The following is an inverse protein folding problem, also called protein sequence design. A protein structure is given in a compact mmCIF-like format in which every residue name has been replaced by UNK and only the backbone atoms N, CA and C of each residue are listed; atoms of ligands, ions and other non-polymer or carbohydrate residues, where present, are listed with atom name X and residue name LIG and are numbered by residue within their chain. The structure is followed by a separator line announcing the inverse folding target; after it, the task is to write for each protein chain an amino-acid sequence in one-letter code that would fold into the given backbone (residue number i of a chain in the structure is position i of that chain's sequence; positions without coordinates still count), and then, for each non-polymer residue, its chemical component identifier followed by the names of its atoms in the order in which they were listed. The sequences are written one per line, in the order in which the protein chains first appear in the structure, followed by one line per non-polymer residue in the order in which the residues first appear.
data_IF_542651633547
#
_entry.id   IF_542651633547
#
_cell.length_a   1.000
_cell.length_b   1.000
_cell.length_c   1.000
_cell.angle_alpha   90.00
_cell.angle_beta   90.00
_cell.angle_gamma   90.00
#
_symmetry.space_group_name_H-M   'P 1'
#
loop_
_entity.id
_entity.type
_entity.pdbx_description
1 polymer ?
#
# COMPACT_ATOMS: atom_id res chain seq x y z
N UNK A 1 19.56 9.71 -34.39
CA UNK A 1 19.62 8.67 -34.39
C UNK A 1 20.33 7.78 -33.31
N UNK A 2 20.19 7.95 -31.53
CA UNK A 2 19.95 7.28 -30.78
C UNK A 2 19.05 6.14 -30.49
N UNK A 3 19.57 4.82 -30.95
CA UNK A 3 19.38 3.88 -30.79
C UNK A 3 18.04 3.42 -29.77
N UNK A 4 17.16 2.97 -30.23
CA UNK A 4 16.12 1.99 -29.81
C UNK A 4 16.77 0.89 -28.48
N UNK A 5 17.45 1.16 -27.71
CA UNK A 5 18.23 0.53 -26.62
C UNK A 5 16.96 -0.07 -25.81
N UNK A 6 16.27 -1.11 -26.05
CA UNK A 6 15.18 -2.12 -25.55
C UNK A 6 15.57 -1.95 -23.89
N UNK A 7 14.42 -1.00 -23.23
CA UNK A 7 14.52 -0.84 -22.18
C UNK A 7 14.66 -2.64 -21.08
N UNK A 8 16.01 -2.54 -20.39
CA UNK A 8 15.87 -4.06 -19.93
C UNK A 8 16.08 -3.82 -18.14
N UNK A 9 15.91 -4.83 -17.34
CA UNK A 9 16.16 -4.31 -16.01
C UNK A 9 17.60 -5.32 -15.74
N UNK A 10 18.05 -4.51 -14.95
CA UNK A 10 18.93 -4.94 -14.32
C UNK A 10 18.75 -6.03 -13.34
N UNK A 11 19.55 -7.34 -12.73
CA UNK A 11 19.61 -8.41 -12.04
C UNK A 11 19.20 -7.83 -10.36
N UNK A 12 19.29 -6.41 -10.17
CA UNK A 12 18.98 -5.79 -8.56
C UNK A 12 17.15 -5.60 -8.91
N UNK A 13 17.09 -4.39 -9.94
CA UNK A 13 16.02 -4.29 -10.26
C UNK A 13 14.63 -5.06 -9.99
N UNK A 14 14.78 -6.28 -11.10
CA UNK A 14 13.78 -7.47 -11.20
C UNK A 14 13.63 -7.84 -9.80
N UNK A 15 14.57 -7.99 -8.77
CA UNK A 15 14.86 -8.79 -7.40
C UNK A 15 13.82 -7.60 -6.39
N UNK A 16 14.07 -6.25 -6.72
CA UNK A 16 13.08 -5.88 -5.73
C UNK A 16 12.08 -5.68 -6.59
N UNK A 17 11.36 -5.74 -7.79
CA UNK A 17 10.46 -5.87 -8.28
C UNK A 17 9.42 -7.18 -7.67
N UNK A 18 10.49 -8.40 -8.03
CA UNK A 18 9.99 -9.37 -6.68
C UNK A 18 9.68 -9.66 -5.34
N UNK A 19 10.37 -8.68 -4.64
CA UNK A 19 9.49 -8.30 -3.21
C UNK A 19 7.85 -7.93 -3.14
N UNK A 20 8.11 -6.96 -4.62
CA UNK A 20 6.61 -6.57 -4.69
C UNK A 20 5.57 -7.47 -5.02
N UNK A 21 5.75 -8.56 -5.90
CA UNK A 21 5.21 -9.50 -5.93
C UNK A 21 4.76 -10.67 -4.71
N UNK A 22 6.05 -10.41 -4.11
CA UNK A 22 5.63 -11.14 -2.73
C UNK A 22 4.77 -11.16 -1.47
N UNK A 23 4.89 -9.65 -1.50
CA UNK A 23 4.35 -8.72 0.21
C UNK A 23 2.92 -8.68 -0.64
N UNK A 24 2.43 -8.07 -1.98
CA UNK A 24 1.27 -7.96 -2.19
C UNK A 24 0.46 -9.29 -2.19
N UNK A 25 0.89 -10.55 -2.06
CA UNK A 25 0.11 -11.91 -1.86
C UNK A 25 -0.25 -11.39 0.05
N UNK A 26 0.08 -11.41 0.87
CA UNK A 26 -0.37 -10.62 2.40
C UNK A 26 -1.14 -9.63 2.21
N UNK A 27 -1.11 -8.59 1.36
CA UNK A 27 -2.16 -7.86 0.97
C UNK A 27 -3.70 -8.04 0.94
N UNK A 28 -3.67 -9.09 -0.01
CA UNK A 28 -4.70 -9.78 -0.83
C UNK A 28 -5.78 -10.53 0.38
N UNK A 29 -4.82 -11.15 1.11
CA UNK A 29 -5.34 -11.92 2.37
C UNK A 29 -5.62 -11.52 3.15
N UNK A 30 -5.38 -10.56 3.74
CA UNK A 30 -6.00 -9.22 4.90
C UNK A 30 -6.43 -8.82 4.62
N UNK A 31 -6.96 -8.28 2.97
CA UNK A 31 -8.36 -7.49 2.33
C UNK A 31 -9.80 -8.47 2.68
N UNK A 32 -8.85 -10.11 2.53
CA UNK A 32 -10.00 -11.47 2.31
C UNK A 32 -9.77 -12.18 3.38
N UNK A 33 -9.48 -13.32 3.11
CA UNK A 33 -9.58 -14.67 4.33
C UNK A 33 -9.21 -14.05 5.11
N UNK A 34 -8.20 -13.59 6.37
CA UNK A 34 -7.81 -13.22 7.66
C UNK A 34 -9.17 -12.65 8.23
N UNK A 35 -9.90 -11.45 7.84
CA UNK A 35 -11.39 -11.12 8.72
C UNK A 35 -11.84 -12.21 8.48
N UNK A 36 -12.43 -12.97 7.55
CA UNK A 36 -13.00 -14.93 7.36
C UNK A 36 -12.74 -15.25 8.73
N UNK A 37 -11.60 -15.55 8.89
CA UNK A 37 -10.76 -16.50 9.85
C UNK A 37 -10.72 -16.12 11.36
N UNK A 38 -10.46 -14.95 11.66
CA UNK A 38 -11.22 -13.73 12.32
C UNK A 38 -12.41 -14.04 12.96
N UNK A 39 -13.64 -13.72 11.75
CA UNK A 39 -14.63 -13.79 12.36
C UNK A 39 -15.38 -15.58 13.11
N UNK A 40 -14.53 -16.27 12.38
CA UNK A 40 -14.49 -17.92 13.33
C UNK A 40 -14.34 -17.85 14.35
N UNK A 41 -13.00 -17.77 14.72
CA UNK A 41 -12.78 -17.89 16.16
C UNK A 41 -13.65 -17.23 16.98
N UNK A 42 -13.90 -15.73 17.05
CA UNK A 42 -14.71 -14.94 16.97
C UNK A 42 -16.18 -15.36 17.85
N UNK A 43 -16.64 -16.06 17.15
CA UNK A 43 -17.86 -17.08 17.23
C UNK A 43 -17.53 -17.53 17.89
N UNK A 44 -16.81 -18.79 17.85
CA UNK A 44 -16.55 -19.52 18.77
C UNK A 44 -15.97 -19.34 20.45
N UNK A 45 -15.45 -18.23 20.45
CA UNK A 45 -15.40 -17.50 21.23
C UNK A 45 -16.23 -17.01 21.96
N UNK A 46 -17.61 -16.64 21.03
CA UNK A 46 -18.76 -16.34 21.72
C UNK A 46 -18.91 -15.10 21.80
N UNK A 47 -18.03 -13.96 21.03
CA UNK A 47 -18.38 -12.86 20.23
C UNK A 47 -19.34 -12.42 19.65
N UNK A 48 -19.84 -11.99 19.75
CA UNK A 48 -21.22 -10.96 19.36
C UNK A 48 -20.45 -10.25 17.97
N UNK A 49 -20.97 -9.89 16.61
CA UNK A 49 -20.69 -9.69 15.69
C UNK A 49 -20.80 -8.33 15.38
N UNK A 50 -21.17 -7.07 16.63
CA UNK A 50 -20.80 -5.71 17.22
C UNK A 50 -19.34 -5.95 17.97
N UNK A 51 -19.06 -6.91 18.88
CA UNK A 51 -17.48 -6.94 19.78
C UNK A 51 -16.68 -7.13 18.43
N UNK A 52 -17.15 -8.26 17.36
CA UNK A 52 -16.20 -8.73 16.69
C UNK A 52 -15.70 -7.73 15.48
N UNK A 53 -16.33 -6.85 15.20
CA UNK A 53 -16.07 -5.39 14.20
C UNK A 53 -15.53 -4.54 15.22
N UNK A 54 -15.65 -3.96 16.44
CA UNK A 54 -15.37 -3.38 17.33
C UNK A 54 -13.40 -4.15 17.50
N UNK A 55 -13.28 -5.12 18.01
CA UNK A 55 -11.95 -5.21 18.21
C UNK A 55 -11.40 -5.66 16.59
N UNK A 56 -11.50 -5.63 15.55
CA UNK A 56 -10.75 -5.88 14.52
C UNK A 56 -10.41 -4.44 14.25
N UNK A 57 -11.75 -2.99 14.31
CA UNK A 57 -11.16 -1.91 14.39
C UNK A 57 -10.09 -1.42 15.36
N UNK A 58 -10.15 -1.94 16.02
CA UNK A 58 -8.71 -1.53 17.43
C UNK A 58 -7.68 -2.04 17.28
N UNK A 59 -7.93 -3.30 16.76
CA UNK A 59 -6.40 -3.94 15.64
C UNK A 59 -5.72 -3.11 14.77
N UNK A 60 -6.95 -2.75 13.73
CA UNK A 60 -6.31 -1.76 12.28
C UNK A 60 -6.07 -0.45 13.28
N UNK A 61 -6.51 0.11 14.09
CA UNK A 61 -5.81 1.55 14.64
C UNK A 61 -4.98 1.31 15.17
N UNK A 62 -4.73 0.15 16.23
CA UNK A 62 -3.10 -0.21 17.13
C UNK A 62 -2.19 -0.19 15.87
N UNK A 63 -2.38 -1.30 14.97
CA UNK A 63 -0.62 -1.00 13.87
C UNK A 63 -1.16 -0.01 13.09
N UNK A 64 -2.07 0.76 12.57
CA UNK A 64 -1.68 2.35 12.34
C UNK A 64 -0.94 3.28 13.10
N UNK A 65 -1.62 3.24 14.59
CA UNK A 65 -0.37 4.00 15.49
C UNK A 65 0.88 3.75 15.76
N UNK A 66 1.09 2.44 16.09
CA UNK A 66 2.54 1.59 16.33
C UNK A 66 3.07 1.95 14.70
N UNK A 67 2.59 1.85 13.47
CA UNK A 67 3.59 2.00 12.32
C UNK A 67 3.92 3.94 12.17
N UNK A 68 3.15 4.45 12.60
CA UNK A 68 3.25 6.16 11.93
C UNK A 68 4.32 6.17 13.56
N UNK A 69 4.34 5.77 13.94
CA UNK A 69 5.30 5.71 15.36
C UNK A 69 6.86 5.33 14.70
N UNK A 70 6.79 4.21 14.27
CA UNK A 70 7.93 3.20 14.27
C UNK A 70 8.67 3.67 12.73
N UNK A 71 8.01 4.06 11.69
CA UNK A 71 8.16 3.87 10.21
C UNK A 71 9.50 5.29 10.12
N UNK A 72 8.93 6.59 10.59
CA UNK A 72 10.08 7.85 10.54
C UNK A 72 11.11 7.01 11.51
N UNK A 73 11.06 6.67 12.59
CA UNK A 73 12.02 6.22 13.49
C UNK A 73 13.16 5.14 13.23
N UNK A 74 12.76 4.43 12.76
CA UNK A 74 13.34 2.85 11.99
C UNK A 74 13.84 3.69 10.48
N UNK A 75 13.25 4.43 9.86
CA UNK A 75 13.21 4.82 8.68
C UNK A 75 14.79 5.31 8.65
N UNK A 76 15.06 6.67 9.82
CA UNK A 76 15.75 7.63 10.15
C UNK A 76 17.30 6.66 10.26
N UNK A 77 16.81 5.46 11.21
CA UNK A 77 17.70 4.71 11.87
C UNK A 77 18.54 3.53 10.45
N UNK A 78 17.48 3.43 9.90
CA UNK A 78 18.16 2.81 8.23
C UNK A 78 18.78 2.73 7.60
N UNK A 79 18.70 4.61 7.51
CA UNK A 79 20.07 5.90 6.72
C UNK A 79 21.38 5.64 7.29
N UNK A 80 21.74 5.10 8.33
CA UNK A 80 22.51 4.72 8.60
C UNK A 80 23.37 3.85 8.14
N UNK A 81 24.37 3.95 7.73
CA UNK A 81 25.60 2.61 7.23
C UNK A 81 25.32 1.72 7.83
N UNK A 82 25.05 0.70 6.54
CA UNK A 82 24.60 -0.56 6.78
C UNK A 82 23.30 -1.18 7.95
N UNK A 83 22.85 -0.47 8.13
CA UNK A 83 21.62 -0.73 8.95
C UNK A 83 20.37 -0.99 8.19
N UNK A 84 20.12 -0.16 6.92
CA UNK A 84 19.01 -0.21 6.02
C UNK A 84 18.58 -2.09 6.15
N UNK A 85 19.36 -2.85 5.62
CA UNK A 85 18.81 -4.28 5.12
C UNK A 85 18.99 -4.88 6.29
N UNK A 86 19.50 -4.92 7.33
CA UNK A 86 19.02 -5.53 9.17
C UNK A 86 17.51 -5.43 9.59
N UNK A 87 17.27 -4.25 9.14
CA UNK A 87 16.09 -3.41 9.83
C UNK A 87 14.93 -3.53 8.74
N UNK A 88 15.39 -3.90 7.66
CA UNK A 88 14.16 -4.72 6.79
C UNK A 88 14.24 -6.04 7.00
N UNK A 89 15.27 -7.13 7.45
CA UNK A 89 15.19 -8.16 7.36
C UNK A 89 14.07 -7.89 8.83
N UNK A 90 14.54 -7.78 9.59
CA UNK A 90 13.68 -8.15 11.35
C UNK A 90 12.05 -7.70 10.76
N UNK A 91 11.82 -6.59 9.90
CA UNK A 91 10.64 -6.10 10.05
C UNK A 91 9.86 -7.73 8.86
N UNK A 92 10.37 -7.91 8.11
CA UNK A 92 10.17 -9.19 7.01
C UNK A 92 9.93 -10.24 8.04
N UNK A 93 11.14 -10.59 8.98
CA UNK A 93 10.55 -12.23 9.75
C UNK A 93 9.64 -11.97 10.72
N UNK A 94 9.46 -10.93 10.93
CA UNK A 94 8.21 -10.22 12.18
C UNK A 94 7.39 -10.82 10.88
N UNK A 95 6.63 -9.93 9.94
CA UNK A 95 5.68 -9.88 8.95
C UNK A 95 5.60 -11.34 8.90
N UNK A 96 6.63 -12.59 8.31
CA UNK A 96 6.23 -13.64 7.86
C UNK A 96 6.50 -15.02 9.00
N UNK A 97 6.74 -14.80 9.66
CA UNK A 97 6.64 -15.27 11.11
C UNK A 97 5.32 -14.93 12.14
N UNK A 98 4.51 -13.74 11.87
CA UNK A 98 3.35 -14.04 11.94
C UNK A 98 2.31 -14.18 11.22
N UNK A 99 2.27 -14.37 10.19
CA UNK A 99 1.75 -14.62 8.92
C UNK A 99 1.49 -16.09 9.45
N UNK A 100 3.04 -16.93 9.61
CA UNK A 100 2.65 -18.49 10.11
C UNK A 100 1.67 -18.81 11.15
N UNK A 101 2.60 -17.52 12.61
CA UNK A 101 1.68 -17.64 13.90
C UNK A 101 0.23 -17.33 14.54
N UNK A 102 -0.41 -16.64 13.17
CA UNK A 102 -1.57 -16.57 12.95
C UNK A 102 -2.44 -18.08 12.67
N UNK A 103 -1.44 -18.55 11.70
CA UNK A 103 -2.62 -19.95 11.33
C UNK A 103 -2.48 -21.12 12.65
N UNK A 104 -1.51 -21.21 13.56
CA UNK A 104 -1.77 -22.11 14.43
C UNK A 104 -2.66 -21.19 16.07
N UNK A 105 -3.30 -19.99 15.83
CA UNK A 105 -3.73 -19.81 17.02
C UNK A 105 -5.09 -20.62 17.06
N UNK A 106 -5.62 -20.22 18.18
CA UNK A 106 -6.51 -21.18 18.86
C UNK A 106 -7.95 -20.47 19.10
N UNK A 107 -7.47 -19.26 19.51
CA UNK A 107 -8.28 -18.27 19.96
C UNK A 107 -8.20 -17.04 18.92
N UNK A 108 -9.44 -16.20 18.77
CA UNK A 108 -9.57 -14.80 18.93
C UNK A 108 -8.50 -14.06 19.11
N UNK A 109 -8.58 -13.92 20.54
CA UNK A 109 -7.46 -12.98 20.92
C UNK A 109 -5.64 -13.14 20.57
N UNK A 110 -5.04 -14.04 21.28
CA UNK A 110 -4.13 -14.52 20.26
C UNK A 110 -4.11 -14.54 18.60
N UNK A 111 -4.88 -14.53 17.80
CA UNK A 111 -4.73 -14.57 16.55
C UNK A 111 -4.70 -12.68 16.17
N UNK A 112 -5.67 -11.92 16.91
CA UNK A 112 -5.71 -10.56 16.74
C UNK A 112 -4.22 -9.80 17.06
N UNK A 113 -3.73 -10.34 18.06
CA UNK A 113 -2.93 -9.47 18.65
C UNK A 113 -1.41 -10.15 17.63
N UNK A 114 -0.99 -11.26 17.14
CA UNK A 114 -0.30 -11.74 16.40
C UNK A 114 -0.55 -10.93 14.81
N UNK A 115 -2.13 -10.83 14.69
CA UNK A 115 -2.19 -9.86 13.01
C UNK A 115 -1.75 -8.60 13.41
N UNK A 116 -2.16 -8.00 15.10
CA UNK A 116 -0.98 -6.75 14.64
C UNK A 116 0.65 -6.49 14.73
N UNK A 117 0.60 -7.48 15.03
CA UNK A 117 2.66 -7.72 14.84
C UNK A 117 2.63 -8.08 13.63
N UNK A 118 2.30 -9.07 12.74
CA UNK A 118 3.16 -8.99 10.99
C UNK A 118 2.33 -8.26 10.68
N UNK A 119 1.26 -7.43 10.71
CA UNK A 119 0.67 -6.17 10.10
C UNK A 119 2.01 -5.11 10.27
N UNK A 120 2.14 -4.69 11.74
CA UNK A 120 3.13 -4.19 11.92
C UNK A 120 5.01 -3.88 11.05
N UNK A 121 4.99 -5.41 11.07
CA UNK A 121 6.23 -5.99 10.53
C UNK A 121 5.90 -5.98 8.83
N UNK A 122 4.87 -6.37 8.38
CA UNK A 122 4.52 -5.94 6.91
C UNK A 122 4.83 -4.40 6.32
N UNK A 123 4.08 -3.42 7.09
CA UNK A 123 4.31 -2.24 7.00
C UNK A 123 5.77 -1.71 6.84
N UNK A 124 6.62 -1.86 8.28
CA UNK A 124 8.04 -1.37 8.57
C UNK A 124 8.68 -1.89 7.34
N UNK A 125 8.43 -3.26 7.01
CA UNK A 125 9.07 -4.24 5.22
C UNK A 125 8.54 -2.78 4.18
N UNK A 126 7.94 -2.56 3.62
CA UNK A 126 7.44 -1.83 2.94
C UNK A 126 8.19 -0.47 2.86
N UNK A 127 8.19 0.29 3.79
CA UNK A 127 9.19 1.55 4.14
C UNK A 127 10.21 1.38 3.63
N UNK A 128 11.10 0.34 3.91
CA UNK A 128 12.39 0.05 3.40
C UNK A 128 12.72 -0.24 2.76
N UNK A 129 11.67 -1.04 1.60
CA UNK A 129 11.47 -1.74 0.64
C UNK A 129 11.48 -0.15 -0.55
N UNK A 130 10.62 0.83 -0.15
CA UNK A 130 10.25 2.08 -1.57
C UNK A 130 11.39 2.70 -0.72
N UNK A 131 12.02 3.04 0.20
CA UNK A 131 13.70 3.99 0.28
C UNK A 131 14.59 3.19 -0.55
N UNK A 132 14.76 2.23 -0.91
CA UNK A 132 15.31 0.78 -1.43
C UNK A 132 15.51 1.62 -3.00
N UNK A 133 14.66 2.00 -3.50
CA UNK A 133 14.04 2.53 -5.10
C UNK A 133 15.62 3.71 -5.39
N UNK A 134 15.99 4.27 -4.51
CA UNK A 134 17.12 5.15 -4.59
C UNK A 134 18.53 4.23 -5.30
N UNK A 135 18.85 3.03 -3.91
CA UNK A 135 19.82 2.05 -4.15
C UNK A 135 19.49 1.58 -5.28
N UNK A 136 18.67 0.76 -5.55
CA UNK A 136 18.33 -0.07 -6.72
C UNK A 136 18.24 0.54 -8.28
N UNK A 137 17.85 2.07 -8.60
CA UNK A 137 17.96 2.19 -9.86
C UNK A 137 18.80 3.65 -10.00
N UNK A 138 18.67 4.41 -11.29
CA UNK A 138 18.88 5.71 -11.26
C UNK A 138 17.28 6.57 -11.53
N UNK A 139 17.81 8.04 -11.33
CA UNK A 139 16.47 8.89 -11.30
C UNK A 139 15.68 8.81 -12.96
N UNK A 140 16.21 8.74 -13.85
CA UNK A 140 15.89 8.10 -15.09
C UNK A 140 15.24 6.97 -15.26
N UNK A 141 15.55 5.70 -14.58
CA UNK A 141 14.82 4.80 -14.57
C UNK A 141 13.27 4.31 -13.49
N UNK A 142 13.61 5.20 -12.70
CA UNK A 142 12.42 4.88 -11.43
C UNK A 142 11.21 5.10 -11.47
N UNK A 143 10.37 5.23 -12.47
CA UNK A 143 9.20 5.51 -13.22
C UNK A 143 8.94 4.25 -13.19
N UNK A 144 9.70 3.80 -14.35
CA UNK A 144 9.57 2.93 -15.49
C UNK A 144 9.45 1.19 -14.01
N UNK A 145 10.75 1.60 -13.34
CA UNK A 145 10.83 0.21 -12.18
C UNK A 145 10.26 0.70 -10.97
N UNK A 146 9.62 1.26 -10.55
CA UNK A 146 8.46 1.81 -9.62
C UNK A 146 7.15 1.29 -10.54
N UNK A 147 6.71 1.39 -11.52
CA UNK A 147 5.66 0.72 -11.86
C UNK A 147 5.48 -0.23 -12.97
N UNK A 148 6.59 -1.24 -12.71
CA UNK A 148 6.58 -2.50 -12.88
C UNK A 148 6.72 -3.21 -11.45
N UNK A 149 7.41 -2.64 -10.26
CA UNK A 149 6.78 -3.54 -9.05
C UNK A 149 5.43 -3.63 -8.63
N UNK A 150 4.80 -2.32 -8.76
CA UNK A 150 3.26 -2.82 -8.84
C UNK A 150 2.74 -3.62 -9.94
N UNK A 151 2.94 -3.33 -11.00
CA UNK A 151 2.05 -4.10 -12.00
C UNK A 151 2.71 -5.77 -11.66
N UNK A 152 3.82 -5.85 -11.36
CA UNK A 152 3.93 -7.54 -11.21
C UNK A 152 3.43 -7.82 -9.88
N UNK A 153 3.02 -6.88 -8.71
CA UNK A 153 2.83 -6.56 -7.50
C UNK A 153 1.22 -7.61 -7.68
N UNK A 154 0.51 -6.62 -8.74
CA UNK A 154 -1.04 -6.67 -8.36
C UNK A 154 -1.60 -8.36 -9.56
N UNK A 155 -0.82 -8.70 -10.33
CA UNK A 155 -0.80 -10.08 -11.10
C UNK A 155 -0.54 -11.24 -10.37
N UNK A 156 1.02 -11.48 -9.65
CA UNK A 156 1.62 -12.19 -9.31
C UNK A 156 0.91 -12.30 -8.18
N UNK A 157 0.53 -11.81 -7.13
CA UNK A 157 -0.57 -11.75 -5.87
C UNK A 157 -1.56 -12.52 -6.32
N UNK A 158 -2.58 -12.61 -7.06
CA UNK A 158 -3.64 -13.12 -7.69
C UNK A 158 -3.22 -14.36 -7.77
N UNK A 159 -1.71 -15.36 -8.01
CA UNK A 159 -1.56 -16.31 -8.03
C UNK A 159 -1.69 -17.35 -6.44
N UNK A 160 -1.35 -16.62 -5.70
CA UNK A 160 -0.97 -17.59 -4.10
C UNK A 160 -2.52 -17.45 -4.08
N UNK A 161 -3.14 -16.31 -3.94
CA UNK A 161 -4.44 -15.94 -3.37
C UNK A 161 -5.54 -16.93 -4.29
N UNK A 162 -5.46 -17.25 -5.41
CA UNK A 162 -6.25 -18.02 -6.52
C UNK A 162 -6.66 -19.47 -5.37
N UNK A 163 -4.68 -19.51 -5.27
CA UNK A 163 -4.53 -21.05 -5.04
C UNK A 163 -5.22 -20.78 -3.50
N UNK A 164 -4.71 -20.62 -2.53
CA UNK A 164 -5.59 -19.99 -1.39
C UNK A 164 -7.08 -20.26 -1.45
N UNK A 165 -7.90 -19.19 -1.77
CA UNK A 165 -9.21 -19.36 -2.46
C UNK A 165 -9.81 -21.00 -2.56
N UNK A 166 -9.43 -21.15 -3.38
CA UNK A 166 -9.81 -22.82 -4.11
C UNK A 166 -9.95 -23.90 -3.40
N UNK A 167 -8.73 -23.63 -2.63
CA UNK A 167 -8.20 -24.75 -1.17
C UNK A 167 -9.32 -24.78 -0.18
N UNK A 168 -9.70 -22.98 0.25
CA UNK A 168 -10.82 -22.66 1.21
C UNK A 168 -11.86 -23.24 0.94
N UNK A 169 -12.26 -22.61 -0.19
CA UNK A 169 -13.52 -22.89 -0.84
C UNK A 169 -14.12 -24.44 -0.59
N UNK A 170 -12.77 -25.03 -1.26
CA UNK A 170 -13.18 -26.72 -1.66
C UNK A 170 -12.26 -27.75 -0.96
N UNK A 171 -12.44 -27.08 0.50
CA UNK A 171 -12.08 -27.82 1.84
C UNK A 171 -13.07 -28.83 2.12
N UNK A 172 -13.90 -28.94 2.35
CA UNK A 172 -15.20 -29.74 2.06
C UNK A 172 -15.11 -31.21 1.18
N UNK A 173 -14.76 -30.51 0.14
CA UNK A 173 -14.52 -31.62 -1.05
C UNK A 173 -12.98 -32.49 -1.37
N UNK A 174 -12.00 -32.16 -0.06
CA UNK A 174 -11.23 -32.36 -0.06
C UNK A 174 -11.12 -33.13 1.60
N UNK A 175 -11.92 -33.33 2.25
CA UNK A 175 -12.17 -33.54 3.76
C UNK A 175 -11.51 -32.78 4.75
N UNK A 176 -10.89 -31.51 4.24
CA UNK A 176 -10.35 -30.62 5.06
C UNK A 176 -11.62 -29.80 6.00
N UNK A 177 -11.04 -29.69 7.32
CA UNK A 177 -12.03 -28.42 7.82
C UNK A 177 -11.84 -27.08 7.42
N UNK A 178 -12.71 -26.56 7.37
CA UNK A 178 -12.57 -24.47 6.82
C UNK A 178 -11.22 -23.87 7.53
N UNK A 179 -11.08 -24.30 8.48
CA UNK A 179 -9.88 -23.71 9.54
C UNK A 179 -8.27 -24.35 9.46
N UNK A 180 -8.35 -25.31 9.36
CA UNK A 180 -7.04 -26.34 8.55
C UNK A 180 -6.92 -25.83 7.17
N UNK A 181 -7.45 -25.19 5.94
CA UNK A 181 -7.66 -24.74 4.85
C UNK A 181 -7.39 -23.29 4.79
N UNK A 182 -7.92 -22.47 6.09
CA UNK A 182 -7.85 -21.14 6.48
C UNK A 182 -5.61 -21.22 6.82
N UNK A 183 -5.87 -22.27 7.65
CA UNK A 183 -4.04 -22.11 8.28
C UNK A 183 -3.50 -22.63 6.90
N UNK A 184 -3.92 -23.11 6.26
CA UNK A 184 -2.36 -23.69 5.07
C UNK A 184 -2.71 -22.71 4.00
N UNK A 185 -3.47 -21.64 3.75
CA UNK A 185 -3.77 -20.66 3.50
C UNK A 185 -3.00 -19.49 3.41
N UNK A 186 -2.70 -19.21 5.08
CA UNK A 186 -1.76 -18.47 5.31
C UNK A 186 -0.13 -18.79 5.48
N UNK A 187 0.25 -20.02 5.47
CA UNK A 187 1.59 -20.66 5.20
C UNK A 187 2.13 -20.82 3.99
N UNK A 188 0.88 -20.93 2.76
CA UNK A 188 1.36 -20.91 1.33
C UNK A 188 1.47 -19.08 1.39
N UNK A 189 1.06 -18.33 2.16
CA UNK A 189 1.01 -17.16 1.62
C UNK A 189 2.56 -16.31 2.31
N UNK A 190 2.55 -16.76 3.55
CA UNK A 190 3.82 -16.58 4.23
C UNK A 190 5.02 -17.49 3.54
N UNK A 191 5.10 -18.61 2.73
CA UNK A 191 6.00 -18.95 1.94
C UNK A 191 6.72 -18.64 0.48
N UNK A 192 5.18 -17.77 0.18
CA UNK A 192 5.08 -17.04 -1.32
C UNK A 192 5.97 -15.89 -1.03
N UNK A 193 5.75 -15.38 0.03
CA UNK A 193 6.41 -13.64 0.26
C UNK A 193 7.74 -14.21 0.79
N UNK A 194 7.80 -14.84 1.38
CA UNK A 194 9.67 -14.81 1.59
C UNK A 194 10.71 -15.69 0.51
N UNK A 195 9.64 -16.36 -0.22
CA UNK A 195 10.29 -16.80 -1.53
C UNK A 195 10.56 -15.84 -2.48
N UNK A 196 10.02 -14.89 -2.70
CA UNK A 196 9.72 -13.79 -4.17
C UNK A 196 10.92 -12.85 -2.99
N UNK A 197 11.29 -12.89 -1.36
CA UNK A 197 12.20 -11.92 -1.22
C UNK A 197 12.82 -12.17 -1.22
N UNK A 198 13.55 -13.40 -1.52
CA UNK A 198 15.17 -14.05 -0.93
C UNK A 198 15.92 -13.18 -2.25
N UNK A 199 15.97 -12.87 -3.36
CA UNK A 199 16.59 -12.39 -4.36
C UNK A 199 17.06 -11.15 -3.68
N UNK A 200 16.07 -10.62 -3.11
CA UNK A 200 16.45 -9.31 -2.97
C UNK A 200 16.96 -8.80 -1.78
N UNK A 201 17.02 -9.90 -0.80
CA UNK A 201 17.99 -9.94 0.14
C UNK A 201 19.17 -10.48 -0.06
N UNK A 202 19.66 -11.55 -1.47
CA UNK A 202 20.97 -11.48 -1.75
C UNK A 202 21.72 -10.46 -2.84
N UNK A 203 21.26 -9.41 -2.97
CA UNK A 203 21.68 -8.70 -4.10
C UNK A 203 21.38 -7.49 -3.85
N UNK A 204 20.81 -7.01 -2.45
CA UNK A 204 20.81 -5.89 -2.44
C UNK A 204 22.13 -5.50 -1.46
N UNK A 205 22.30 -4.16 -1.62
CA UNK A 205 23.63 -3.57 -0.80
C UNK A 205 22.83 -1.95 -0.79
N UNK A 206 23.53 -1.49 0.76
CA UNK A 206 22.84 -0.14 0.60
C UNK A 206 24.43 1.39 -0.55
N UNK A 207 23.60 1.95 -1.02
CA UNK A 207 24.29 2.47 -1.83
C UNK A 207 24.58 4.01 -1.15
N UNK A 208 23.33 4.16 -0.42
CA UNK A 208 23.04 5.89 0.09
C UNK A 208 22.95 5.39 1.19
N UNK A 209 23.93 6.42 2.24
CA UNK A 209 23.36 6.27 3.73
C UNK A 209 24.42 7.65 4.79
N UNK A 210 24.00 7.81 5.84
CA UNK A 210 24.59 8.68 6.25
C UNK A 210 25.55 8.19 7.51
N UNK A 211 26.47 8.76 7.56
CA UNK A 211 27.75 8.16 8.19
C UNK A 211 27.63 8.71 9.87
N UNK A 212 27.64 7.86 10.89
CA UNK A 212 27.62 8.14 11.89
C UNK A 212 29.11 7.64 13.20
N UNK A 213 29.62 8.36 13.48
CA UNK A 213 30.33 8.24 14.10
C UNK A 213 30.22 7.43 15.95
N UNK A 214 29.04 8.13 16.73
CA UNK A 214 28.61 7.12 18.06
C UNK A 214 27.14 7.66 18.22
N UNK A 215 26.60 6.86 18.90
CA UNK A 215 25.57 7.09 19.12
C UNK A 215 23.97 6.81 18.35
N UNK A 216 24.31 6.06 17.14
CA UNK A 216 23.11 6.33 15.84
C UNK A 216 21.64 6.19 16.25
N UNK A 217 21.42 5.61 17.59
CA UNK A 217 19.86 5.75 18.03
C UNK A 217 19.47 7.52 18.75
N UNK A 218 20.69 7.75 19.51
CA UNK A 218 20.21 8.92 20.19
C UNK A 218 20.26 10.18 18.40
N UNK A 219 21.20 9.92 18.03
CA UNK A 219 20.76 10.92 16.67
C UNK A 219 20.41 10.49 15.97
N UNK A 220 19.71 9.55 15.21
CA UNK A 220 18.51 8.98 14.54
C UNK A 220 16.88 10.11 15.09
N UNK A 221 16.83 9.96 16.54
CA UNK A 221 15.72 10.80 17.05
C UNK A 221 15.95 12.15 17.37
N UNK A 222 17.25 12.98 16.88
CA UNK A 222 17.75 14.43 16.92
C UNK A 222 17.41 14.76 15.57
N UNK A 223 17.82 14.07 14.71
CA UNK A 223 17.50 14.05 13.01
C UNK A 223 15.71 13.90 12.61
N UNK A 224 15.46 13.18 13.21
CA UNK A 224 13.85 13.31 12.60
C UNK A 224 13.81 14.36 13.28
N UNK A 225 13.35 14.90 14.70
CA UNK A 225 13.16 16.46 15.48
C UNK A 225 13.24 17.53 14.50
N UNK A 226 15.16 17.19 13.78
CA UNK A 226 15.50 18.31 13.14
C UNK A 226 14.24 18.56 11.81
N UNK A 227 14.52 17.29 10.87
CA UNK A 227 13.77 17.10 9.56
C UNK A 227 12.12 17.72 9.94
N UNK A 228 11.38 17.05 10.81
CA UNK A 228 10.18 17.29 11.25
C UNK A 228 9.80 19.02 11.66
N UNK A 229 10.91 20.12 11.90
CA UNK A 229 10.93 21.47 12.74
C UNK A 229 11.12 21.90 11.20
N UNK A 230 12.45 21.68 10.34
CA UNK A 230 12.52 21.65 8.99
C UNK A 230 11.94 21.75 7.50
N UNK A 231 11.00 20.72 8.06
CA UNK A 231 10.55 20.19 6.55
C UNK A 231 9.66 21.09 5.89
N UNK A 232 9.12 22.78 6.47
CA UNK A 232 8.54 23.43 5.70
C UNK A 232 9.74 24.33 4.42
N UNK A 233 10.83 24.49 5.64
CA UNK A 233 11.98 24.73 4.30
C UNK A 233 12.13 24.10 2.91
N UNK A 234 11.70 22.89 2.76
CA UNK A 234 11.92 22.01 1.45
C UNK A 234 10.29 22.49 1.02
N UNK A 235 10.11 22.91 0.09
CA UNK A 235 8.97 23.65 0.05
C UNK A 235 8.43 22.56 -0.92
N UNK A 236 8.69 22.30 -1.73
CA UNK A 236 8.93 21.09 -2.65
C UNK A 236 8.22 19.37 -2.34
N UNK A 237 8.83 19.23 -1.14
CA UNK A 237 8.60 18.19 -0.57
C UNK A 237 7.87 18.47 0.37
N UNK A 238 7.70 19.48 1.19
CA UNK A 238 6.53 19.91 2.26
C UNK A 238 4.86 19.63 1.25
N UNK A 239 4.94 20.52 0.17
CA UNK A 239 3.81 20.23 -0.46
C UNK A 239 3.32 19.31 -1.27
N UNK A 240 4.40 18.07 -1.38
CA UNK A 240 4.04 17.31 -2.19
C UNK A 240 3.18 16.04 -1.15
N UNK A 241 4.01 16.13 0.20
CA UNK A 241 3.83 15.26 1.22
C UNK A 241 2.23 15.37 1.66
N UNK A 242 1.98 16.80 1.77
CA UNK A 242 0.52 16.99 2.22
C UNK A 242 -0.56 16.85 0.59
N UNK A 243 -0.11 17.42 -0.43
CA UNK A 243 -0.54 16.85 -1.55
C UNK A 243 -1.37 15.11 -1.65
N UNK A 244 0.28 14.82 -1.45
CA UNK A 244 -0.07 12.89 -1.65
C UNK A 244 -1.15 12.40 -0.57
N UNK A 245 -1.06 13.13 0.89
CA UNK A 245 -1.82 12.89 1.61
C UNK A 245 -3.38 13.33 1.31
N UNK A 246 -3.82 13.87 1.34
CA UNK A 246 -5.14 14.39 0.05
C UNK A 246 -5.31 13.18 -0.90
N UNK A 247 -4.82 13.32 -1.41
CA UNK A 247 -5.17 12.10 -2.95
C UNK A 247 -5.04 11.22 -2.43
N UNK A 248 -3.80 10.44 -1.97
CA UNK A 248 -3.68 9.08 -1.26
C UNK A 248 -4.89 8.26 -1.09
N UNK A 249 -5.40 9.39 0.32
CA UNK A 249 -6.60 8.84 1.28
C UNK A 249 -8.04 8.10 -0.05
N UNK A 250 -7.98 9.55 -0.46
CA UNK A 250 -9.34 9.41 -1.08
C UNK A 250 -9.24 7.75 -2.16
N UNK A 251 -7.48 7.48 -2.66
CA UNK A 251 -8.08 6.40 -3.54
C UNK A 251 -7.84 5.26 -2.58
N UNK A 252 -7.18 5.45 -1.54
CA UNK A 252 -7.08 4.39 -0.95
C UNK A 252 -8.74 3.94 0.01
N UNK A 253 -9.36 5.23 0.59
CA UNK A 253 -10.84 4.94 0.36
C UNK A 253 -11.81 4.34 -0.11
N UNK A 254 -11.37 4.85 -1.37
CA UNK A 254 -12.13 4.15 -2.65
C UNK A 254 -12.10 2.72 -2.39
N UNK A 255 -11.15 2.34 -2.39
CA UNK A 255 -10.39 0.74 -2.37
C UNK A 255 -11.01 0.23 -1.00
N UNK A 256 -11.10 0.53 -0.06
CA UNK A 256 -10.73 -0.29 1.13
C UNK A 256 -12.18 -0.13 1.36
N UNK A 257 -13.10 1.14 1.18
CA UNK A 257 -14.70 0.84 1.19
C UNK A 257 -15.58 0.39 -0.49
N UNK A 258 -14.88 -0.33 -1.09
CA UNK A 258 -15.74 -0.79 -2.14
C UNK A 258 -16.70 -1.53 -2.42
N UNK A 259 -16.62 -2.65 -1.27
CA UNK A 259 -17.26 -3.55 -1.20
C UNK A 259 -18.17 -3.54 -0.10
N UNK A 260 -17.72 -2.72 1.02
CA UNK A 260 -18.83 -2.02 2.25
C UNK A 260 -19.74 -1.25 1.52
N UNK A 261 -19.61 -0.05 0.47
CA UNK A 261 -20.00 0.49 -0.14
C UNK A 261 -20.85 -0.18 -1.28
N UNK A 262 -21.33 -0.95 -2.29
CA UNK A 262 -21.55 -1.63 -2.77
C UNK A 262 -22.84 -2.40 -1.96
N UNK A 263 -22.37 -3.09 -0.88
CA UNK A 263 -23.14 -4.10 -0.26
C UNK A 263 -24.68 -2.55 0.49
N UNK A 264 -24.01 -1.81 0.59
CA UNK A 264 -25.25 -0.56 1.24
C UNK A 264 -25.97 -0.41 0.17
N UNK A 265 -25.42 -0.62 -1.22
CA UNK A 265 -26.48 -0.32 -2.50
C UNK A 265 -27.35 -0.89 -2.56
N UNK A 266 -26.88 -1.95 -1.97
CA UNK A 266 -27.88 -3.76 -2.33
C UNK A 266 -27.15 -4.74 -3.32
N UNK A 267 -26.17 -4.62 -3.76
CA UNK A 267 -25.56 -5.19 -4.78
C UNK A 267 -24.95 -6.53 -4.59
N UNK A 268 -24.95 -7.29 -5.46
CA UNK A 268 -24.35 -8.89 -5.41
C UNK A 268 -23.29 -8.46 -4.95
N UNK A 269 -22.63 -9.51 -3.88
CA UNK A 269 -21.85 -9.56 -3.18
C UNK A 269 -20.69 -10.83 -4.38
N UNK A 270 -21.44 -11.76 -4.79
CA UNK A 270 -20.43 -12.41 -5.31
C UNK A 270 -20.18 -11.29 -6.47
N UNK A 271 -20.82 -10.92 -7.12
CA UNK A 271 -20.44 -9.21 -7.99
C UNK A 271 -19.41 -8.53 -7.75
N UNK A 272 -19.63 -7.77 -6.54
CA UNK A 272 -18.52 -7.26 -6.12
C UNK A 272 -17.50 -7.74 -5.57
N UNK A 273 -17.11 -8.89 -5.40
CA UNK A 273 -16.05 -9.81 -5.25
C UNK A 273 -15.00 -10.12 -6.74
N UNK A 274 -15.57 -10.56 -7.37
CA UNK A 274 -15.85 -10.30 -8.76
C UNK A 274 -15.00 -9.20 -9.75
N UNK A 275 -15.45 -7.82 -9.18
CA UNK A 275 -15.14 -6.70 -9.41
C UNK A 275 -13.88 -6.01 -8.33
N UNK A 276 -13.33 -6.48 -7.69
CA UNK A 276 -12.33 -6.48 -6.45
C UNK A 276 -10.97 -7.68 -7.47
N UNK A 277 -11.28 -8.29 -8.07
CA UNK A 277 -9.95 -9.32 -8.88
C UNK A 277 -10.17 -8.61 -10.31
N UNK A 278 -11.39 -8.13 -10.82
CA UNK A 278 -11.15 -7.41 -12.29
C UNK A 278 -10.26 -5.71 -11.78
N UNK A 279 -10.49 -5.48 -10.99
CA UNK A 279 -9.28 -4.11 -10.77
C UNK A 279 -8.36 -4.52 -11.06
N UNK A 280 -7.75 -5.64 -9.72
CA UNK A 280 -6.13 -6.12 -10.32
C UNK A 280 -5.82 -6.81 -11.50
N UNK A 281 -6.60 -7.25 -12.06
CA UNK A 281 -6.30 -7.62 -13.36
C UNK A 281 -5.90 -6.69 -14.42
N UNK A 282 -6.99 -5.38 -14.43
CA UNK A 282 -6.82 -4.28 -15.01
C UNK A 282 -5.88 -3.44 -14.74
N UNK A 283 -5.28 -3.43 -13.13
CA UNK A 283 -3.79 -2.39 -12.65
C UNK A 283 -2.67 -3.04 -13.18
N UNK A 284 -3.04 -3.76 -13.89
CA UNK A 284 -1.35 -4.47 -14.07
C UNK A 284 -0.85 -4.17 -15.53
N UNK A 285 -1.75 -4.20 -16.22
CA UNK A 285 -1.30 -3.94 -17.68
C UNK A 285 -1.40 -2.19 -17.71
N UNK A 286 -2.02 -1.65 -16.90
CA UNK A 286 -2.56 0.01 -17.01
C UNK A 286 -0.90 0.33 -15.92
N UNK A 287 -0.47 -0.14 -15.30
CA UNK A 287 0.59 0.06 -14.61
C UNK A 287 1.82 0.49 -15.44
N UNK A 288 2.00 -1.11 -16.27
CA UNK A 288 2.99 -1.08 -17.16
C UNK A 288 3.02 -0.01 -18.22
N UNK A 289 1.64 0.42 -18.50
CA UNK A 289 1.12 2.02 -19.66
C UNK A 289 2.06 3.03 -19.31
N UNK A 290 1.33 3.05 -17.75
CA UNK A 290 1.84 4.30 -16.85
C UNK A 290 3.23 4.47 -17.04
N UNK A 291 4.67 3.20 -16.59
CA UNK A 291 5.76 3.02 -16.95
C UNK A 291 6.61 3.58 -17.79
N UNK A 292 5.34 3.51 -19.44
CA UNK A 292 5.76 3.60 -20.28
C UNK A 292 5.69 4.65 -21.22
N UNK A 293 4.55 5.42 -20.64
CA UNK A 293 4.25 7.04 -20.64
C UNK A 293 5.02 7.91 -19.86
N UNK A 294 6.11 7.55 -18.66
CA UNK A 294 6.65 8.40 -18.29
C UNK A 294 8.26 8.04 -18.98
N UNK A 295 8.38 7.74 -19.83
CA UNK A 295 8.88 7.49 -21.01
C UNK A 295 9.57 8.87 -22.00
N UNK A 296 7.43 10.02 -21.62
CA UNK A 296 8.05 10.84 -22.93
C UNK A 296 7.19 11.39 -21.87
N UNK A 297 6.16 11.81 -20.58
CA UNK A 297 5.86 12.79 -19.94
C UNK A 297 6.79 12.58 -18.67
N UNK A 298 6.95 13.68 -17.83
CA UNK A 298 6.98 13.99 -16.80
C UNK A 298 6.03 13.40 -15.69
N UNK A 299 6.47 12.72 -14.56
CA UNK A 299 5.14 12.39 -13.42
C UNK A 299 4.60 13.96 -13.08
N UNK A 300 5.32 14.68 -12.94
CA UNK A 300 4.80 15.55 -12.75
C UNK A 300 3.10 15.97 -13.52
N UNK A 301 3.54 15.87 -14.71
CA UNK A 301 2.16 15.39 -15.52
C UNK A 301 1.45 14.55 -15.29
N UNK A 302 1.70 13.32 -15.32
CA UNK A 302 0.83 12.07 -15.46
C UNK A 302 0.25 11.64 -13.99
N UNK A 303 0.32 12.34 -12.63
CA UNK A 303 0.46 12.22 -11.60
C UNK A 303 -1.20 13.06 -11.48
N UNK A 304 -1.24 14.50 -11.44
CA UNK A 304 -1.93 15.12 -11.80
C UNK A 304 -3.54 14.67 -13.12
N UNK A 305 -3.13 13.65 -13.86
CA UNK A 305 -3.75 12.89 -14.81
C UNK A 305 -4.54 11.61 -13.94
N UNK A 306 -4.21 11.15 -13.19
CA UNK A 306 -4.20 9.94 -11.95
C UNK A 306 -5.52 10.95 -10.77
N UNK A 307 -4.84 11.86 -10.72
CA UNK A 307 -5.66 12.33 -9.28
C UNK A 307 -7.37 13.01 -10.47
N UNK A 308 -7.45 13.58 -10.99
CA UNK A 308 -8.49 14.31 -12.26
C UNK A 308 -9.32 12.81 -12.36
N UNK A 309 -8.46 11.75 -12.87
CA UNK A 309 -9.34 10.55 -13.23
C UNK A 309 -10.02 10.20 -11.47
N UNK A 310 -9.27 10.16 -11.02
CA UNK A 310 -10.34 9.52 -9.42
C UNK A 310 -11.22 10.61 -9.01
N UNK A 311 -11.14 11.86 -9.02
CA UNK A 311 -12.18 12.87 -9.26
C UNK A 311 -13.27 13.21 -9.74
N UNK A 312 -13.02 12.44 -11.42
CA UNK A 312 -13.93 11.76 -11.98
C UNK A 312 -14.78 10.39 -11.43
N UNK A 313 -14.15 9.48 -10.71
CA UNK A 313 -14.51 7.91 -10.06
C UNK A 313 -15.51 8.80 -9.07
N UNK A 314 -14.99 9.50 -8.42
CA UNK A 314 -16.04 9.74 -6.69
C UNK A 314 -17.02 10.78 -7.54
N UNK A 315 -17.05 11.48 -8.84
CA UNK A 315 -18.13 12.04 -9.11
C UNK A 315 -18.68 10.63 -10.02
N UNK A 316 -18.38 9.98 -10.42
CA UNK A 316 -19.24 8.79 -11.14
C UNK A 316 -19.99 8.07 -10.20
N UNK A 317 -19.34 7.91 -8.59
CA UNK A 317 -19.80 6.78 -7.83
C UNK A 317 -21.39 7.42 -7.12
N UNK A 318 -20.95 8.83 -7.14
CA UNK A 318 -22.54 9.63 -6.70
C UNK A 318 -23.78 9.57 -7.07
N UNK A 319 -23.53 8.64 -8.41
CA UNK A 319 -25.07 8.85 -9.53
C UNK A 319 -25.09 7.04 -9.49
N UNK A 320 -24.03 6.26 -8.92
CA UNK A 320 -24.05 4.41 -8.92
C UNK A 320 -25.32 4.14 -8.24
N UNK A 321 -26.32 3.51 -8.98
CA UNK A 321 -27.35 2.73 -8.60
C UNK A 321 -27.58 1.22 -8.75
N UNK A 322 -27.04 0.53 -10.06
CA UNK A 322 -26.78 -0.44 -10.57
C UNK A 322 -25.56 -1.09 -10.26
N UNK A 323 -25.28 -3.05 -10.14
CA UNK A 323 -23.93 -3.31 -10.67
C UNK A 323 -23.27 -3.47 -11.75
N UNK A 324 -23.73 -3.07 -12.84
CA UNK A 324 -23.49 -2.79 -14.11
C UNK A 324 -21.94 -1.51 -14.21
N UNK A 325 -23.10 -0.35 -13.22
CA UNK A 325 -21.79 0.40 -12.82
C UNK A 325 -20.53 0.49 -12.45
N UNK A 326 -20.88 -0.24 -11.06
CA UNK A 326 -20.69 -0.84 -10.33
C UNK A 326 -18.54 -1.29 -10.67
N UNK A 327 -19.19 -2.36 -11.71
CA UNK A 327 -17.91 -3.14 -12.69
C UNK A 327 -17.49 -2.22 -13.57
N UNK A 328 -17.60 -0.93 -14.34
CA UNK A 328 -16.95 0.27 -14.81
C UNK A 328 -16.49 0.99 -14.17
N UNK A 329 -17.07 1.01 -12.51
CA UNK A 329 -15.93 1.95 -11.84
C UNK A 329 -15.06 1.01 -11.35
N UNK A 330 -14.93 -0.26 -10.98
CA UNK A 330 -13.61 -1.43 -10.60
C UNK A 330 -13.09 -1.53 -11.63
N UNK A 331 -13.54 -1.08 -13.10
CA UNK A 331 -12.43 -0.88 -14.31
C UNK A 331 -11.36 0.36 -14.56
N UNK A 332 -12.61 1.20 -14.28
CA UNK A 332 -11.59 2.82 -14.37
C UNK A 332 -10.85 2.91 -12.74
N UNK A 333 -11.19 2.29 -11.69
CA UNK A 333 -10.38 2.41 -10.56
C UNK A 333 -8.94 1.74 -11.01
N UNK A 334 -8.93 0.42 -11.36
CA UNK A 334 -8.06 -0.23 -11.74
C UNK A 334 -7.08 -0.04 -13.04
N UNK A 335 -7.46 0.75 -13.85
CA UNK A 335 -7.08 1.74 -15.02
C UNK A 335 -5.92 2.78 -14.37
N UNK A 336 -6.14 3.40 -12.85
CA UNK A 336 -5.37 4.45 -12.77
C UNK A 336 -4.50 3.77 -11.34
N UNK A 337 -5.36 3.07 -10.24
CA UNK A 337 -4.41 2.82 -9.38
C UNK A 337 -2.91 2.59 -9.08
N UNK A 338 -2.41 1.61 -9.97
CA UNK A 338 -0.92 1.74 -10.26
C UNK A 338 -0.57 2.29 -10.64
N UNK A 339 -1.06 3.65 -11.61
CA UNK A 339 -0.17 4.42 -12.11
C UNK A 339 0.01 5.86 -10.86
N UNK A 340 -1.03 6.06 -10.57
CA UNK A 340 -1.19 6.75 -9.00
C UNK A 340 -0.26 6.71 -8.11
N UNK A 341 -0.59 5.46 -7.76
CA UNK A 341 0.64 4.93 -6.67
C UNK A 341 2.27 4.30 -6.88
N UNK A 342 1.94 4.20 -8.30
CA UNK A 342 3.79 4.06 -9.01
C UNK A 342 4.18 5.24 -8.82
N UNK A 343 3.89 6.02 -9.88
CA UNK A 343 3.96 7.39 -9.79
C UNK A 343 4.79 8.28 -8.40
N UNK A 344 3.93 7.98 -7.33
CA UNK A 344 4.40 9.03 -6.63
C UNK A 344 5.10 8.53 -5.76
N UNK A 345 5.35 7.46 -5.83
CA UNK A 345 6.48 6.61 -4.96
C UNK A 345 7.91 7.30 -5.77
N UNK A 346 7.60 6.88 -6.78
CA UNK A 346 9.16 7.59 -7.89
C UNK A 346 9.58 8.83 -7.76
N UNK A 347 7.95 9.33 -8.12
CA UNK A 347 8.58 10.92 -7.74
C UNK A 347 9.00 11.26 -6.55
N UNK A 348 8.14 10.68 -5.85
CA UNK A 348 9.12 11.21 -4.05
C UNK A 348 10.68 10.87 -4.02
N UNK A 349 11.02 9.59 -4.51
CA UNK A 349 12.48 9.14 -4.37
C UNK A 349 13.47 10.10 -4.81
N UNK A 350 12.93 11.00 -6.26
CA UNK A 350 13.45 11.91 -6.98
C UNK A 350 13.68 13.09 -6.43
N UNK A 351 12.93 13.47 -5.66
CA UNK A 351 12.17 15.14 -4.91
C UNK A 351 13.24 15.20 -3.71
N UNK A 352 13.55 14.09 -2.78
CA UNK A 352 14.55 13.77 -1.56
C UNK A 352 16.05 13.51 -1.62
N UNK A 353 16.14 14.01 -0.67
CA UNK A 353 17.84 13.40 -0.61
C UNK A 353 17.96 11.61 -0.59
N UNK A 354 19.00 11.45 -1.53
CA UNK A 354 18.91 10.00 -1.78
C UNK A 354 19.32 9.46 0.16
N UNK A 355 20.30 9.69 0.40
CA UNK A 355 21.29 9.27 1.75
C UNK A 355 19.84 9.33 3.24
N UNK A 356 18.83 10.32 2.95
CA UNK A 356 18.03 10.27 3.73
C UNK A 356 16.81 9.86 3.08
N UNK A 357 16.91 8.50 2.56
CA UNK A 357 15.42 8.06 1.81
C UNK A 357 14.57 6.97 2.67
N UNK A 358 15.18 6.50 4.21
CA UNK A 358 14.70 5.81 5.02
C UNK A 358 13.43 6.67 5.55
N UNK A 359 14.26 7.70 6.22
CA UNK A 359 13.69 8.98 7.09
C UNK A 359 12.59 9.44 6.30
N UNK A 360 12.60 9.99 4.86
CA UNK A 360 11.73 10.54 4.41
C UNK A 360 10.43 9.65 3.51
N UNK A 361 11.06 8.52 3.37
CA UNK A 361 9.76 7.36 3.05
C UNK A 361 9.20 6.92 4.37
N UNK A 362 9.82 6.74 5.36
CA UNK A 362 9.31 6.52 6.45
C UNK A 362 7.75 7.93 7.06
N UNK A 363 8.52 9.48 6.69
CA UNK A 363 7.15 10.49 6.67
C UNK A 363 5.54 10.24 5.51
N UNK A 364 6.44 9.43 4.43
CA UNK A 364 5.78 9.09 3.48
C UNK A 364 4.89 8.25 3.31
N UNK A 365 5.27 7.23 4.62
CA UNK A 365 4.46 6.21 4.52
C UNK A 365 3.36 6.78 5.76
N UNK A 366 3.36 7.06 6.65
CA UNK A 366 2.14 8.27 7.78
C UNK A 366 1.26 8.78 6.63
N UNK A 367 1.52 9.48 5.82
CA UNK A 367 0.90 10.57 4.70
C UNK A 367 -0.04 8.99 4.69
N UNK A 368 0.41 8.31 3.58
CA UNK A 368 -0.54 6.96 3.23
C UNK A 368 -0.94 6.02 4.04
N UNK A 369 -0.87 5.91 5.11
CA UNK A 369 -1.51 5.02 6.16
C UNK A 369 -2.67 5.77 7.20
N UNK A 370 -2.44 7.12 7.53
CA UNK A 370 -2.78 8.17 8.20
C UNK A 370 -4.07 9.02 7.69
N UNK A 371 -3.81 8.63 5.58
CA UNK A 371 -4.26 8.96 4.84
C UNK A 371 -6.02 8.81 4.72
N UNK A 372 -6.02 7.18 5.03
CA UNK A 372 -7.37 5.70 4.69
C UNK A 372 -8.11 6.63 6.35
N UNK A 373 -7.77 7.51 7.09
CA UNK A 373 -8.72 8.12 8.03
C UNK A 373 -9.48 8.98 7.98
N UNK A 374 -9.38 10.20 7.13
CA UNK A 374 -9.85 11.48 6.88
C UNK A 374 -11.02 11.01 5.48
N UNK A 375 -10.42 10.04 4.91
CA UNK A 375 -11.43 9.53 4.23
C UNK A 375 -12.65 9.10 4.32
N UNK A 376 -12.37 7.57 4.88
CA UNK A 376 -13.46 6.66 5.66
C UNK A 376 -14.36 7.77 6.61
N UNK A 377 -13.88 8.54 7.51
CA UNK A 377 -14.72 10.08 8.09
C UNK A 377 -15.52 10.84 7.32
N UNK A 378 -15.06 11.07 5.95
CA UNK A 378 -15.68 12.16 4.89
C UNK A 378 -16.42 11.24 5.01
N UNK A 379 -16.38 9.94 4.31
CA UNK A 379 -18.09 8.84 3.73
C UNK A 379 -18.57 8.66 4.75
N UNK A 380 -18.24 8.35 6.05
CA UNK A 380 -19.37 7.85 7.15
C UNK A 380 -20.05 9.37 7.52
N UNK A 381 -18.92 10.23 7.44
CA UNK A 381 -20.27 11.38 7.90
C UNK A 381 -20.83 11.90 7.32
N UNK A 382 -20.64 11.91 5.64
CA UNK A 382 -21.51 12.22 4.70
C UNK A 382 -22.94 11.42 4.41
N UNK A 383 -22.61 10.37 4.40
CA UNK A 383 -23.62 9.15 4.31
C UNK A 383 -24.24 9.55 5.59
N UNK A 384 -24.07 9.76 6.86
CA UNK A 384 -24.75 9.74 8.18
C UNK A 384 -25.97 11.07 7.78
N UNK A 385 -24.78 12.10 7.69
CA UNK A 385 -26.20 13.16 8.04
C UNK A 385 -27.10 13.15 6.21
N UNK A 386 -26.85 12.85 5.46
CA UNK A 386 -27.74 12.94 4.19
C UNK A 386 -28.19 11.37 3.76
N UNK A 387 -28.10 10.38 4.58
CA UNK A 387 -28.91 9.65 4.36
C UNK A 387 -28.80 8.48 3.24
N UNK A 388 -26.91 8.65 2.78
CA UNK A 388 -27.00 8.34 1.17
C UNK A 388 -25.25 8.22 1.02
N UNK A 389 -25.08 6.66 0.70
CA UNK A 389 -23.56 6.05 0.56
C UNK A 389 -23.16 6.82 -0.69
N UNK A 390 -23.78 7.05 -1.68
CA UNK A 390 -23.58 7.82 -2.77
C UNK A 390 -22.92 8.87 -2.73
N UNK A 391 -23.56 10.11 -1.36
CA UNK A 391 -22.84 11.30 -1.11
C UNK A 391 -22.06 11.31 -1.08
N UNK A 392 -22.03 9.89 0.47
CA UNK A 392 -20.76 9.80 1.13
C UNK A 392 -19.23 9.29 0.86
N UNK A 393 -19.23 8.73 -0.44
CA UNK A 393 -18.42 8.24 -1.55
C UNK A 393 -18.11 9.23 -2.47
N UNK A 394 -19.40 9.83 -2.80
CA UNK A 394 -19.11 10.93 -3.33
C UNK A 394 -18.22 11.84 -3.14
N UNK A 395 -18.31 12.43 -1.97
CA UNK A 395 -17.79 13.42 -1.04
C UNK A 395 -16.32 13.49 -1.20
N UNK A 396 -15.66 12.39 -1.34
CA UNK A 396 -14.27 12.22 -1.60
C UNK A 396 -13.70 13.07 -2.49
N UNK A 397 -14.29 13.85 -3.91
CA UNK A 397 -13.90 14.37 -4.89
C UNK A 397 -13.22 15.99 -3.92
N UNK A 398 -13.48 16.45 -3.06
CA UNK A 398 -13.19 17.40 -2.42
C UNK A 398 -11.45 17.13 -1.85
N UNK A 399 -11.19 15.48 -1.35
CA UNK A 399 -9.92 15.24 -1.44
C UNK A 399 -8.94 15.29 -2.70
N UNK A 400 -9.56 15.25 -3.54
CA UNK A 400 -8.86 14.91 -4.92
C UNK A 400 -8.61 16.26 -5.89
N UNK A 401 -9.67 17.18 -5.32
CA UNK A 401 -9.30 18.60 -5.97
C UNK A 401 -8.23 19.12 -4.76
N UNK A 402 -8.72 19.23 -3.64
CA UNK A 402 -7.12 19.86 -2.93
C UNK A 402 -6.15 18.92 -3.10
N UNK A 403 -6.02 17.97 -3.62
CA UNK A 403 -4.41 17.15 -3.49
C UNK A 403 -3.93 17.38 -5.17
N UNK A 404 -4.59 17.69 -5.87
CA UNK A 404 -4.51 18.43 -6.92
C UNK A 404 -4.10 19.25 -7.00
N UNK A 405 -4.62 20.97 -6.51
CA UNK A 405 -3.87 22.05 -6.04
C UNK A 405 -3.34 21.89 -5.51
N UNK A 406 -2.65 20.97 -4.49
CA UNK A 406 -1.69 21.16 -3.87
C UNK A 406 -0.35 20.64 -4.44
N UNK A 407 -0.42 19.40 -5.38
CA UNK A 407 0.66 18.81 -5.51
C UNK A 407 0.54 19.92 -7.37
N UNK A 408 0.01 20.66 -7.71
CA UNK A 408 0.26 21.64 -8.58
C UNK A 408 1.53 22.70 -8.19
N UNK A 409 1.09 23.19 -6.67
CA UNK A 409 2.19 23.55 -6.28
C UNK A 409 3.62 23.21 -5.61
N UNK A 410 3.31 22.01 -5.46
CA UNK A 410 4.65 21.39 -5.07
C UNK A 410 5.36 21.62 -6.53
N UNK A 411 4.66 21.32 -7.59
CA UNK A 411 5.45 21.32 -8.64
C UNK A 411 6.12 22.86 -9.19
N UNK A 412 5.69 23.61 -8.65
CA UNK A 412 6.19 24.94 -8.94
C UNK A 412 7.23 25.51 -8.05
N UNK A 413 6.98 25.20 -7.15
CA UNK A 413 8.31 25.12 -6.32
C UNK A 413 9.46 24.34 -6.22
N UNK A 414 9.69 23.07 -6.50
CA UNK A 414 10.73 22.89 -7.34
C UNK A 414 11.34 23.17 -8.57
N UNK A 415 10.51 24.17 -9.82
CA UNK A 415 10.93 24.93 -10.86
C UNK A 415 11.78 25.89 -10.19
N UNK A 416 11.69 26.68 -9.22
CA UNK A 416 12.39 27.28 -8.62
C UNK A 416 13.76 27.50 -7.92
N UNK A 417 13.73 25.97 -7.24
CA UNK A 417 14.95 25.74 -6.91
C UNK A 417 15.85 25.02 -7.84
N UNK A 418 15.75 24.69 -8.60
CA UNK A 418 16.63 24.64 -10.14
C UNK A 418 17.03 25.77 -10.60
#
# INVERSE_FOLDING_TARGET
MEQNKKFSLTGLERAWILYDVGNSAFVLLVATLIPIFFNALAEEGGLSSVEYLAYWGYAASAVTIITAVLSPILGTLADTRGFKKPIFILCLVVGVAGCCAMGVAKTWLPFLLIFVFAKVGFSGSLVFYDSMLSDVTTPDRMDVVSSRGYAWGYIGSCVPFVVCLALVLGSGAIGLSQMTALNIALFITAAWWLAMTLPLLKTYRQLHYVEVEKHAIRQSFARIGHTLRHLHEDKQVFWFLLAFFCYIDGVYTIIDMATAYGTALGLDTTGLLLALLLTQIVAFPSALIFGRLSAKYPSTTLIPVCIAAYAGIALFAFFLTQQWQFWVLAFVVGMFQGGVQALSRSHFAKIIPPEKSGEYFGLFDICGKGASFLGTMIVSVGSQLTGSANVGVGSLIVLFLVGFVLFRVSCKEGVITE
#
